data_IF_448810345124
#
_entry.id   IF_448810345124
#
_cell.length_a   1.000
_cell.length_b   1.000
_cell.length_c   1.000
_cell.angle_alpha   90.00
_cell.angle_beta   90.00
_cell.angle_gamma   90.00
#
_symmetry.space_group_name_H-M   'P 1'
#
loop_
_entity.id
_entity.type
_entity.pdbx_description
1 polymer ?
#
# COMPACT_ATOMS: atom_id res chain seq x y z
N UNK A 1 -5.93 -11.08 -3.24
CA UNK A 1 -5.22 -12.31 -3.15
C UNK A 1 -4.66 -12.34 -4.21
N UNK A 2 -3.59 -12.83 -3.62
CA UNK A 2 -2.35 -13.45 -5.15
C UNK A 2 -1.82 -14.77 -4.81
N UNK A 3 -2.13 -15.66 -6.23
CA UNK A 3 -1.52 -17.01 -6.32
C UNK A 3 -0.30 -17.24 -5.89
N UNK A 4 0.03 -18.54 -4.71
CA UNK A 4 1.44 -18.90 -4.19
C UNK A 4 2.29 -19.34 -5.68
N UNK A 5 1.82 -19.37 -7.04
CA UNK A 5 2.66 -19.52 -7.82
C UNK A 5 3.40 -18.52 -8.84
N UNK A 6 2.51 -17.06 -8.03
CA UNK A 6 3.43 -16.25 -9.36
C UNK A 6 4.91 -15.24 -8.05
N UNK A 7 5.80 -15.07 -9.26
CA UNK A 7 6.87 -14.91 -8.42
C UNK A 7 7.00 -13.51 -8.71
N UNK A 8 6.61 -12.86 -7.74
CA UNK A 8 6.16 -11.10 -7.99
C UNK A 8 8.00 -10.66 -8.03
N UNK A 9 8.21 -9.98 -8.53
CA UNK A 9 9.66 -9.19 -9.10
C UNK A 9 8.85 -7.66 -8.51
N UNK A 10 9.09 -7.08 -7.40
CA UNK A 10 9.37 -5.53 -7.38
C UNK A 10 10.28 -4.73 -7.66
N UNK A 11 9.71 -4.08 -8.67
CA UNK A 11 10.14 -2.74 -9.38
C UNK A 11 10.05 -1.42 -8.46
N UNK A 12 11.14 -1.34 -7.97
CA UNK A 12 11.07 0.10 -7.32
C UNK A 12 11.50 1.47 -8.00
N UNK A 13 10.34 2.27 -8.41
CA UNK A 13 10.64 3.06 -9.28
C UNK A 13 10.82 4.76 -8.75
N UNK A 14 11.41 5.50 -8.36
CA UNK A 14 11.79 6.66 -8.02
C UNK A 14 11.16 8.14 -8.20
N UNK A 15 9.72 7.94 -8.70
CA UNK A 15 8.81 8.99 -10.06
C UNK A 15 7.39 8.45 -9.42
N UNK A 16 6.58 9.48 -9.63
CA UNK A 16 5.29 9.28 -9.94
C UNK A 16 4.52 8.38 -10.64
N UNK A 17 4.55 7.39 -10.80
CA UNK A 17 4.06 6.26 -11.53
C UNK A 17 2.56 6.90 -11.28
N UNK A 18 1.79 6.48 -12.50
CA UNK A 18 0.07 6.59 -12.40
C UNK A 18 0.15 5.41 -13.17
N UNK A 19 -1.00 4.66 -12.44
CA UNK A 19 -1.44 3.48 -12.94
C UNK A 19 -2.47 3.45 -13.90
N UNK A 20 -2.55 3.41 -15.22
CA UNK A 20 -3.57 3.18 -16.14
C UNK A 20 -4.15 2.06 -16.90
N UNK A 21 -5.43 1.89 -16.16
CA UNK A 21 -6.39 0.66 -16.47
C UNK A 21 -5.92 -0.85 -16.16
N UNK A 22 -4.59 -0.62 -15.18
CA UNK A 22 -3.94 -1.97 -14.55
C UNK A 22 -2.85 -1.85 -14.78
N UNK A 23 -2.21 -1.19 -15.90
CA UNK A 23 -0.89 -1.64 -16.61
C UNK A 23 -0.02 -0.15 -16.03
N UNK A 24 1.02 0.03 -15.67
CA UNK A 24 2.48 0.60 -15.74
C UNK A 24 2.82 1.18 -16.85
N UNK A 25 3.29 1.90 -17.14
CA UNK A 25 3.54 2.61 -18.61
C UNK A 25 4.50 3.43 -18.41
N UNK A 26 5.83 2.88 -18.91
CA UNK A 26 7.57 3.32 -18.82
C UNK A 26 7.79 3.62 -20.68
N UNK A 27 8.41 4.37 -20.57
CA UNK A 27 9.53 4.80 -21.61
C UNK A 27 10.76 4.57 -21.27
N UNK A 28 10.98 3.32 -22.50
CA UNK A 28 12.23 2.91 -22.58
C UNK A 28 12.98 3.10 -23.95
N UNK A 29 13.97 3.62 -23.45
CA UNK A 29 15.04 3.48 -24.24
C UNK A 29 15.85 2.19 -24.98
N UNK A 30 15.97 2.66 -26.47
CA UNK A 30 16.72 1.27 -27.39
C UNK A 30 17.50 -0.16 -26.50
N UNK A 31 18.50 0.62 -25.83
CA UNK A 31 19.04 -0.52 -24.63
C UNK A 31 18.38 -0.81 -23.56
N UNK A 32 17.33 -0.11 -23.00
CA UNK A 32 16.85 -0.94 -21.85
C UNK A 32 15.47 -1.88 -22.92
N UNK A 33 15.29 -1.24 -23.88
CA UNK A 33 14.47 -2.44 -24.47
C UNK A 33 15.24 -3.97 -25.47
N UNK A 34 16.22 -3.66 -25.58
CA UNK A 34 16.88 -5.10 -25.80
C UNK A 34 17.61 -5.79 -24.51
N UNK A 35 17.15 -4.98 -23.05
CA UNK A 35 17.67 -5.83 -21.80
C UNK A 35 16.28 -6.60 -21.34
N UNK A 36 15.33 -5.77 -22.00
CA UNK A 36 13.42 -6.30 -21.64
C UNK A 36 13.87 -7.61 -22.39
N UNK A 37 13.64 -7.49 -23.76
CA UNK A 37 13.57 -8.61 -24.48
C UNK A 37 14.42 -9.74 -24.24
N UNK A 38 15.74 -9.50 -23.29
CA UNK A 38 16.54 -10.38 -23.23
C UNK A 38 16.22 -11.37 -21.96
N UNK A 39 15.28 -10.45 -20.75
CA UNK A 39 14.72 -11.00 -20.03
C UNK A 39 13.66 -11.94 -20.66
N UNK A 40 12.20 -10.88 -20.83
CA UNK A 40 11.37 -11.47 -21.16
C UNK A 40 11.21 -12.77 -22.06
N UNK A 41 12.20 -13.67 -23.00
CA UNK A 41 12.53 -14.26 -23.83
C UNK A 41 13.10 -15.58 -22.88
N UNK A 42 13.58 -15.63 -21.54
CA UNK A 42 13.34 -16.75 -20.74
C UNK A 42 11.84 -16.75 -20.09
N UNK A 43 10.99 -15.98 -19.87
CA UNK A 43 9.61 -16.36 -19.26
C UNK A 43 8.75 -17.01 -19.75
N UNK A 44 7.59 -17.39 -19.64
CA UNK A 44 6.64 -18.37 -20.08
C UNK A 44 5.30 -17.88 -19.97
N UNK A 45 5.46 -16.32 -19.77
CA UNK A 45 4.28 -15.42 -19.69
C UNK A 45 4.67 -14.31 -19.41
N UNK A 46 5.58 -13.39 -19.93
CA UNK A 46 6.16 -11.66 -19.36
C UNK A 46 4.94 -11.01 -19.08
N UNK A 47 3.54 -10.70 -19.62
CA UNK A 47 2.87 -9.89 -19.61
C UNK A 47 3.48 -8.49 -19.96
N UNK A 48 4.51 -8.06 -20.03
CA UNK A 48 4.86 -7.02 -21.17
C UNK A 48 4.81 -6.27 -22.46
N UNK A 49 4.12 -5.46 -22.79
CA UNK A 49 3.50 -5.15 -23.97
C UNK A 49 4.13 -3.86 -24.29
N UNK A 50 4.63 -3.08 -25.67
CA UNK A 50 4.96 -2.19 -26.33
C UNK A 50 3.92 -2.08 -27.58
N UNK A 51 4.20 -0.42 -27.53
CA UNK A 51 2.88 0.15 -28.14
C UNK A 51 4.11 0.56 -29.50
N UNK A 52 3.16 0.01 -30.39
CA UNK A 52 4.16 0.28 -31.71
C UNK A 52 3.11 0.17 -33.27
N UNK A 53 3.20 1.04 -34.16
CA UNK A 53 2.39 0.88 -35.41
C UNK A 53 0.70 1.20 -35.08
N UNK A 54 0.37 2.21 -33.70
CA UNK A 54 -1.08 2.39 -33.28
C UNK A 54 -2.21 0.92 -32.83
N UNK A 55 -0.60 0.23 -32.34
CA UNK A 55 -1.05 -0.98 -31.66
C UNK A 55 -0.05 -1.93 -30.37
N UNK A 56 -1.08 -2.27 -29.50
CA UNK A 56 -0.49 -3.27 -28.37
C UNK A 56 0.36 -4.38 -28.96
N UNK A 57 1.65 -5.10 -29.01
CA UNK A 57 2.33 -6.13 -29.27
C UNK A 57 2.89 -6.42 -28.00
N UNK A 58 3.28 -8.27 -27.59
CA UNK A 58 3.63 -8.61 -26.58
C UNK A 58 5.18 -8.92 -26.92
N UNK A 59 5.76 -8.89 -25.99
CA UNK A 59 7.28 -8.65 -26.01
C UNK A 59 7.38 -10.57 -26.18
N UNK A 60 9.11 -10.75 -26.86
CA UNK A 60 9.02 -12.08 -27.01
C UNK A 60 9.35 -12.60 -26.13
N UNK A 61 8.78 -13.96 -25.76
CA UNK A 61 8.93 -14.72 -24.69
C UNK A 61 9.28 -16.92 -25.35
N UNK A 62 9.86 -17.33 -24.08
CA UNK A 62 9.52 -19.06 -24.33
C UNK A 62 8.61 -19.79 -25.35
N UNK A 63 7.71 -18.79 -25.50
CA UNK A 63 6.69 -19.79 -26.35
C UNK A 63 6.62 -18.39 -27.76
N UNK A 64 7.05 -17.74 -27.67
CA UNK A 64 6.86 -17.06 -28.89
C UNK A 64 8.22 -16.38 -28.99
N UNK A 65 8.87 -16.16 -30.26
CA UNK A 65 10.72 -15.87 -30.48
C UNK A 65 10.45 -14.81 -30.66
N UNK A 66 8.76 -13.94 -31.40
CA UNK A 66 9.08 -12.62 -31.97
C UNK A 66 7.66 -11.87 -31.59
N UNK A 67 7.22 -11.08 -31.52
CA UNK A 67 6.96 -9.88 -30.87
C UNK A 67 5.36 -10.45 -31.46
N UNK A 68 4.57 -10.68 -30.63
CA UNK A 68 2.98 -11.27 -31.13
C UNK A 68 1.83 -9.97 -30.89
N UNK A 69 0.76 -9.35 -31.93
CA UNK A 69 -0.29 -9.29 -31.43
C UNK A 69 -0.95 -9.26 -30.42
N UNK A 70 -1.68 -8.45 -29.45
CA UNK A 70 -2.30 -8.42 -27.99
C UNK A 70 -3.87 -9.17 -28.71
N UNK A 71 -4.28 -10.33 -28.25
CA UNK A 71 -5.33 -11.03 -29.15
C UNK A 71 -6.52 -10.11 -28.00
N UNK A 72 -8.08 -10.29 -28.61
CA UNK A 72 -9.45 -9.73 -28.17
C UNK A 72 -9.29 -10.28 -26.66
N UNK A 73 -8.58 -11.11 -25.57
CA UNK A 73 -8.34 -11.46 -24.41
C UNK A 73 -7.34 -11.27 -23.43
N UNK A 74 -6.19 -10.76 -24.27
CA UNK A 74 -5.09 -10.43 -23.88
C UNK A 74 -3.87 -9.27 -23.93
N UNK A 75 -3.97 -8.66 -23.12
CA UNK A 75 -3.18 -7.16 -22.98
C UNK A 75 -3.75 -5.96 -22.87
N UNK A 76 -3.10 -4.93 -23.05
CA UNK A 76 -3.82 -3.47 -22.87
C UNK A 76 -4.65 -3.44 -23.96
N UNK A 77 -6.34 -2.40 -24.05
CA UNK A 77 -6.76 -2.10 -24.97
C UNK A 77 -7.11 -0.41 -25.19
N UNK A 78 -6.48 0.04 -24.35
CA UNK A 78 -6.45 1.09 -24.68
C UNK A 78 -5.24 2.31 -25.47
N UNK A 79 -5.23 3.23 -26.02
CA UNK A 79 -4.26 3.93 -26.76
C UNK A 79 -3.43 5.08 -25.38
N UNK A 80 -2.48 4.44 -25.54
CA UNK A 80 -1.53 5.35 -24.73
C UNK A 80 -1.12 7.05 -25.25
N UNK A 81 -0.91 6.80 -26.68
CA UNK A 81 -0.38 8.37 -27.22
C UNK A 81 -0.75 9.56 -26.64
N UNK A 82 -1.81 9.68 -25.80
CA UNK A 82 -2.22 10.96 -25.33
C UNK A 82 -2.34 11.03 -23.47
N UNK A 83 -1.26 9.92 -22.70
CA UNK A 83 -0.59 9.53 -21.56
C UNK A 83 0.48 10.18 -21.05
N UNK A 84 0.62 10.94 -20.05
CA UNK A 84 2.31 11.00 -19.38
C UNK A 84 2.44 9.87 -18.57
N UNK A 85 3.92 9.92 -19.47
CA UNK A 85 4.36 8.61 -19.61
C UNK A 85 5.55 8.71 -18.51
N UNK A 86 6.51 7.81 -17.33
CA UNK A 86 7.62 8.28 -16.50
C UNK A 86 8.45 7.51 -17.55
N UNK A 87 9.60 8.19 -17.83
CA UNK A 87 11.13 8.07 -18.15
C UNK A 87 11.51 6.96 -17.42
N UNK A 88 11.95 5.85 -17.76
CA UNK A 88 12.45 4.42 -16.99
C UNK A 88 13.64 5.02 -16.17
N UNK A 89 14.67 5.28 -17.15
CA UNK A 89 16.07 6.13 -15.90
C UNK A 89 15.86 7.15 -15.29
N UNK A 90 15.22 8.66 -15.58
CA UNK A 90 14.84 9.58 -15.19
C UNK A 90 13.85 9.85 -13.90
N UNK A 91 12.69 8.56 -13.67
CA UNK A 91 11.47 9.13 -12.98
C UNK A 91 10.88 10.01 -13.35
N UNK A 92 11.39 11.25 -14.77
CA UNK A 92 10.55 12.41 -15.00
C UNK A 92 9.33 11.76 -15.74
N UNK A 93 8.44 12.77 -15.46
CA UNK A 93 7.08 12.59 -16.65
C UNK A 93 7.41 13.42 -17.83
N UNK A 94 7.26 12.48 -18.61
CA UNK A 94 7.66 12.98 -20.16
C UNK A 94 6.06 12.51 -20.83
N UNK A 95 5.84 14.04 -21.90
CA UNK A 95 4.77 13.14 -23.08
C UNK A 95 5.15 12.48 -24.01
N UNK A 96 3.83 11.60 -23.76
CA UNK A 96 4.35 10.44 -25.18
C UNK A 96 4.91 11.25 -26.59
N UNK A 97 4.37 12.09 -26.65
CA UNK A 97 4.70 12.92 -28.10
C UNK A 97 5.35 14.24 -27.72
N UNK A 98 6.61 13.92 -28.16
CA UNK A 98 7.17 15.64 -28.06
C UNK A 98 6.76 16.94 -29.03
N UNK A 99 6.14 17.94 -28.77
CA UNK A 99 6.27 18.95 -29.02
C UNK A 99 4.51 18.90 -29.01
N UNK A 100 3.92 20.06 -29.59
CA UNK A 100 2.21 20.45 -29.42
C UNK A 100 2.18 20.39 -31.62
N UNK A 101 0.85 19.65 -31.07
CA UNK A 101 0.20 19.07 -32.39
C UNK A 101 -0.75 19.90 -32.70
N UNK A 102 -0.64 20.21 -33.88
CA UNK A 102 -2.35 21.21 -34.36
C UNK A 102 -2.65 20.36 -35.99
N UNK A 103 -4.10 19.84 -35.76
CA UNK A 103 -5.04 19.47 -36.43
C UNK A 103 -5.93 20.13 -36.87
N UNK A 104 -6.39 20.80 -38.39
CA UNK A 104 -6.89 21.75 -38.76
C UNK A 104 -8.23 20.81 -39.15
N UNK A 105 -9.55 20.55 -38.53
CA UNK A 105 -10.69 20.39 -39.43
C UNK A 105 -11.75 20.94 -39.61
N UNK A 106 -12.02 20.92 -41.03
CA UNK A 106 -13.13 21.91 -41.18
C UNK A 106 -14.26 20.86 -42.66
N UNK A 107 -15.31 20.95 -42.23
CA UNK A 107 -16.54 20.11 -42.46
C UNK A 107 -16.57 20.59 -43.62
N UNK A 108 -16.61 21.93 -44.20
CA UNK A 108 -16.97 22.38 -45.74
C UNK A 108 -16.40 24.04 -45.82
N UNK A 109 -16.09 24.23 -47.05
CA UNK A 109 -15.36 25.69 -47.21
C UNK A 109 -16.25 26.77 -46.64
N UNK A 110 -17.61 27.01 -45.75
CA UNK A 110 -18.01 27.94 -45.16
C UNK A 110 -17.96 27.72 -44.11
N UNK A 111 -17.64 26.70 -43.64
CA UNK A 111 -17.72 26.30 -42.05
C UNK A 111 -16.63 26.95 -41.41
N UNK A 112 -16.57 27.43 -40.31
CA UNK A 112 -15.76 28.33 -39.28
C UNK A 112 -14.48 26.45 -39.13
N UNK A 113 -13.50 26.50 -39.46
CA UNK A 113 -12.58 25.66 -38.94
C UNK A 113 -12.16 25.25 -37.86
N UNK A 114 -11.99 24.15 -36.75
CA UNK A 114 -11.54 24.12 -35.60
C UNK A 114 -10.18 23.39 -35.90
N UNK A 115 -9.27 24.28 -34.97
CA UNK A 115 -8.17 24.19 -34.46
C UNK A 115 -7.53 22.65 -33.61
N UNK A 116 -7.62 21.49 -33.50
CA UNK A 116 -7.39 20.57 -32.55
C UNK A 116 -5.98 20.67 -32.20
N UNK A 117 -5.70 20.83 -30.89
CA UNK A 117 -4.46 21.05 -30.08
C UNK A 117 -3.87 20.30 -29.40
N UNK A 118 -3.02 18.89 -29.49
CA UNK A 118 -2.89 17.97 -28.83
C UNK A 118 -1.33 17.54 -28.28
N UNK A 119 -0.56 16.91 -27.75
CA UNK A 119 0.87 16.54 -26.72
C UNK A 119 1.29 17.21 -25.82
N UNK A 120 2.28 17.49 -25.83
CA UNK A 120 2.81 18.36 -24.25
C UNK A 120 2.06 19.89 -24.37
N UNK A 121 0.41 19.85 -23.95
CA UNK A 121 -0.06 20.89 -23.61
C UNK A 121 -0.55 21.49 -22.27
N UNK A 122 0.10 20.39 -21.11
CA UNK A 122 -0.46 20.22 -19.56
C UNK A 122 0.83 21.41 -19.25
N UNK A 123 1.99 22.40 -19.55
CA UNK A 123 2.63 22.92 -19.13
C UNK A 123 2.34 24.51 -19.08
N UNK A 124 1.76 24.57 -19.97
CA UNK A 124 1.21 25.55 -20.91
C UNK A 124 -0.21 25.63 -21.38
N UNK A 125 -0.98 24.98 -20.40
CA UNK A 125 -3.17 25.10 -19.89
C UNK A 125 -3.48 26.22 -19.86
N UNK A 126 -2.64 27.13 -18.87
CA UNK A 126 -3.55 28.40 -18.42
C UNK A 126 -3.04 29.77 -19.92
N UNK A 127 -2.34 29.58 -20.70
CA UNK A 127 -1.75 30.14 -22.07
C UNK A 127 -3.21 29.77 -23.25
N UNK A 128 -3.34 27.99 -23.14
CA UNK A 128 -3.94 27.90 -23.79
C UNK A 128 -5.51 28.13 -23.18
N UNK A 129 -6.08 28.55 -22.10
CA UNK A 129 -7.52 28.58 -21.80
C UNK A 129 -7.44 30.07 -21.96
N UNK A 130 -6.05 31.01 -21.41
CA UNK A 130 -6.28 32.73 -21.66
C UNK A 130 -6.61 33.20 -23.15
N UNK A 131 -5.80 32.59 -24.08
CA UNK A 131 -6.08 32.65 -25.73
C UNK A 131 -7.32 31.81 -26.08
N UNK A 132 -8.39 31.45 -25.25
CA UNK A 132 -9.56 31.39 -25.73
C UNK A 132 -10.06 29.18 -26.12
N UNK A 133 -8.43 28.71 -26.00
CA UNK A 133 -8.76 27.44 -26.52
C UNK A 133 -9.49 26.29 -25.00
N UNK A 134 -10.30 25.76 -25.64
CA UNK A 134 -11.43 24.66 -24.68
C UNK A 134 -10.96 23.64 -24.74
N UNK A 135 -10.90 22.59 -23.54
CA UNK A 135 -10.61 21.28 -23.41
C UNK A 135 -12.08 19.93 -23.84
N UNK A 136 -11.46 19.17 -25.17
CA UNK A 136 -12.55 18.43 -25.51
C UNK A 136 -12.35 17.07 -24.25
N UNK A 137 -13.38 16.89 -23.88
CA UNK A 137 -13.23 15.20 -22.69
C UNK A 137 -13.22 14.20 -23.48
N UNK A 138 -13.67 14.53 -25.22
CA UNK A 138 -14.06 13.64 -26.18
C UNK A 138 -13.28 12.74 -27.13
N UNK A 139 -11.96 13.65 -27.04
CA UNK A 139 -11.17 13.77 -27.79
C UNK A 139 -9.70 13.82 -27.07
N UNK A 140 -9.76 14.35 -26.02
CA UNK A 140 -8.47 14.53 -25.00
C UNK A 140 -7.52 15.40 -25.62
N UNK A 141 -8.32 16.50 -26.32
CA UNK A 141 -7.46 17.37 -26.74
C UNK A 141 -8.08 18.61 -26.47
N UNK A 142 -7.26 20.17 -26.52
CA UNK A 142 -7.52 21.32 -27.22
C UNK A 142 -8.53 21.68 -28.45
N UNK A 143 -8.97 22.28 -27.92
CA UNK A 143 -9.87 23.26 -29.81
C UNK A 143 -10.15 24.63 -29.05
N UNK A 144 -9.69 25.05 -30.59
CA UNK A 144 -9.81 26.78 -30.93
C UNK A 144 -11.25 26.69 -32.04
N UNK A 145 -12.01 27.34 -32.10
CA UNK A 145 -12.67 27.93 -33.23
C UNK A 145 -12.82 28.96 -34.15
N UNK A 146 -12.28 29.14 -34.73
CA UNK A 146 -11.65 30.46 -35.35
C UNK A 146 -10.84 30.77 -36.70
N UNK A 147 -10.97 31.34 -37.80
CA UNK A 147 -10.53 31.32 -38.93
C UNK A 147 -8.81 30.95 -39.08
N UNK A 148 -8.13 31.64 -37.94
CA UNK A 148 -6.63 31.35 -37.61
C UNK A 148 -6.35 31.04 -35.95
N UNK A 149 -5.17 30.20 -35.22
CA UNK A 149 -5.17 30.11 -34.20
C UNK A 149 -4.52 31.55 -34.14
N UNK A 150 -5.03 32.18 -32.92
CA UNK A 150 -4.45 33.22 -31.87
C UNK A 150 -2.72 33.54 -32.05
N UNK A 151 -2.10 34.23 -32.24
CA UNK A 151 -0.45 34.72 -32.72
C UNK A 151 0.37 33.81 -31.37
N UNK A 152 -0.53 34.30 -30.14
CA UNK A 152 0.32 33.16 -28.81
C UNK A 152 0.55 31.85 -29.07
N UNK A 153 -0.57 31.07 -29.45
CA UNK A 153 -0.99 30.09 -29.59
C UNK A 153 0.15 29.66 -30.63
N UNK A 154 0.27 30.06 -31.89
CA UNK A 154 1.10 29.80 -32.86
C UNK A 154 2.71 29.82 -32.34
N UNK A 155 2.85 31.10 -31.43
CA UNK A 155 4.19 31.02 -30.97
C UNK A 155 4.59 30.02 -30.15
N UNK A 156 3.87 29.64 -29.42
CA UNK A 156 4.01 28.47 -28.56
C UNK A 156 4.52 27.31 -29.11
N UNK A 157 3.45 27.16 -30.12
CA UNK A 157 3.62 25.89 -30.91
C UNK A 157 5.23 25.64 -31.69
N UNK A 158 5.59 26.86 -32.30
CA UNK A 158 6.60 27.30 -32.89
C UNK A 158 8.01 27.07 -31.70
N UNK A 159 7.60 27.73 -30.45
CA UNK A 159 9.38 27.32 -29.24
C UNK A 159 9.00 26.21 -29.12
N UNK A 160 7.90 25.30 -28.70
CA UNK A 160 7.55 24.28 -28.30
C UNK A 160 8.27 22.97 -29.49
N UNK A 161 7.89 23.09 -30.57
CA UNK A 161 8.48 22.12 -31.62
C UNK A 161 9.75 22.51 -32.67
N UNK A 162 10.90 23.44 -31.93
CA UNK A 162 11.94 23.33 -32.66
C UNK A 162 12.82 22.07 -32.07
N UNK A 163 13.22 21.32 -33.25
CA UNK A 163 14.59 20.58 -32.98
C UNK A 163 15.59 21.07 -31.69
N UNK A 164 15.85 21.59 -30.51
CA UNK A 164 17.07 21.12 -30.15
C UNK A 164 18.16 20.86 -29.97
N UNK A 165 18.70 20.12 -31.61
CA UNK A 165 20.16 20.18 -31.56
C UNK A 165 21.09 20.72 -30.29
N UNK A 166 21.98 19.40 -29.80
CA UNK A 166 22.65 19.18 -28.54
C UNK A 166 23.49 20.73 -29.02
N UNK A 167 23.89 21.37 -27.86
CA UNK A 167 24.84 22.48 -26.85
C UNK A 167 25.57 23.71 -27.79
N UNK A 168 25.40 24.36 -26.48
CA UNK A 168 26.05 25.71 -25.95
C UNK A 168 25.73 26.92 -27.06
N UNK A 169 24.58 27.84 -26.29
CA UNK A 169 24.77 29.03 -25.82
C UNK A 169 23.53 29.28 -24.73
N UNK A 170 23.34 29.70 -23.31
CA UNK A 170 23.83 30.77 -22.98
C UNK A 170 24.58 31.59 -23.27
N UNK A 171 23.27 32.85 -22.44
CA UNK A 171 23.26 34.37 -22.12
C UNK A 171 22.68 35.04 -23.76
N UNK A 172 21.90 36.03 -23.39
CA UNK A 172 21.47 37.07 -22.23
C UNK A 172 20.47 37.73 -22.29
N UNK A 173 19.60 37.89 -21.07
CA UNK A 173 18.95 39.17 -20.95
C UNK A 173 17.45 38.72 -20.77
N UNK A 174 16.84 38.95 -19.57
CA UNK A 174 17.28 40.04 -17.79
C UNK A 174 16.45 39.32 -17.12
N UNK A 175 17.15 38.90 -15.96
CA UNK A 175 16.37 38.39 -14.91
C UNK A 175 17.11 40.26 -14.17
N UNK A 176 16.01 40.47 -14.39
CA UNK A 176 15.94 42.18 -12.62
C UNK A 176 14.71 41.27 -12.04
N UNK A 177 14.85 40.24 -10.99
CA UNK A 177 13.91 40.44 -9.93
C UNK A 177 13.67 38.76 -9.49
N UNK A 178 14.95 38.65 -8.93
CA UNK A 178 14.93 37.45 -7.71
C UNK A 178 16.73 36.86 -7.89
N UNK A 179 17.77 37.67 -7.05
CA UNK A 179 18.50 36.86 -6.47
C UNK A 179 18.52 37.80 -4.91
N UNK A 180 18.82 37.02 -4.27
CA UNK A 180 19.13 37.25 -2.72
C UNK A 180 20.32 38.38 -2.23
N UNK A 181 20.18 39.88 -1.59
CA UNK A 181 21.24 40.40 -1.08
C UNK A 181 22.68 40.09 -1.04
N UNK A 182 23.34 40.65 -1.78
CA UNK A 182 24.98 40.18 -1.81
C UNK A 182 24.82 40.55 0.29
N UNK A 183 26.25 39.94 0.47
CA UNK A 183 26.64 39.88 1.86
C UNK A 183 27.38 41.25 2.28
N UNK A 184 27.67 41.80 0.96
CA UNK A 184 28.66 43.40 1.42
C UNK A 184 27.72 44.21 1.30
N UNK A 185 26.73 44.05 0.60
CA UNK A 185 25.14 45.32 1.03
C UNK A 185 24.41 44.78 2.56
N UNK A 186 24.50 43.71 2.62
CA UNK A 186 24.03 43.18 3.92
C UNK A 186 24.89 43.78 5.18
N UNK A 187 26.12 43.69 4.97
CA UNK A 187 27.17 44.54 6.34
C UNK A 187 27.14 46.15 6.27
N UNK A 188 26.54 46.54 5.07
CA UNK A 188 26.11 48.07 4.83
C UNK A 188 24.83 48.09 5.71
N UNK A 189 23.48 47.53 5.76
CA UNK A 189 22.23 47.77 5.79
C UNK A 189 22.59 47.53 7.17
N UNK A 190 23.30 46.22 8.40
CA UNK A 190 23.24 46.01 9.51
C UNK A 190 24.36 46.47 10.28
N UNK A 191 25.35 47.05 9.82
CA UNK A 191 26.47 47.97 10.74
C UNK A 191 27.62 46.43 11.30
N UNK A 192 27.91 45.23 10.95
CA UNK A 192 28.02 44.49 12.21
C UNK A 192 29.53 43.99 10.75
N UNK A 193 30.09 43.41 10.91
CA UNK A 193 31.77 42.06 9.78
C UNK A 193 31.19 41.43 10.05
N UNK A 194 30.81 40.46 8.76
CA UNK A 194 30.68 38.85 9.13
C UNK A 194 31.89 38.26 8.26
N UNK A 195 33.07 37.56 8.49
CA UNK A 195 34.10 36.85 7.95
C UNK A 195 34.11 35.75 7.71
N UNK A 196 34.44 34.96 6.11
CA UNK A 196 34.64 34.04 5.80
C UNK A 196 35.23 33.00 6.32
N UNK A 197 34.83 31.91 6.59
CA UNK A 197 36.04 30.78 6.68
C UNK A 197 36.53 30.11 5.24
N UNK A 198 37.92 29.66 5.56
CA UNK A 198 38.30 28.99 3.72
C UNK A 198 38.27 27.73 3.68
N UNK A 199 37.95 27.35 2.81
CA UNK A 199 38.34 25.86 2.45
C UNK A 199 39.30 25.29 1.79
N UNK A 200 40.56 24.63 2.28
CA UNK A 200 41.53 24.04 2.14
C UNK A 200 41.38 22.27 1.21
N UNK A 201 42.05 22.40 0.30
CA UNK A 201 42.01 21.21 -0.71
C UNK A 201 42.82 19.90 0.00
N UNK A 202 42.50 18.64 -0.31
CA UNK A 202 44.11 17.61 -0.67
C UNK A 202 42.81 16.70 -1.35
N UNK A 203 43.45 15.40 -2.15
CA UNK A 203 42.94 15.10 -3.73
C UNK A 203 43.01 13.60 -3.79
N UNK A 204 42.74 13.39 -5.25
CA UNK A 204 42.45 11.73 -5.63
C UNK A 204 42.43 10.52 -4.93
N UNK A 205 41.70 9.74 -4.82
CA UNK A 205 41.20 8.81 -4.59
C UNK A 205 40.04 7.96 -5.46
N UNK A 206 39.89 6.65 -5.92
CA UNK A 206 38.80 6.25 -6.90
C UNK A 206 37.18 6.14 -6.44
N UNK A 207 36.47 6.94 -6.75
CA UNK A 207 35.37 6.35 -6.22
C UNK A 207 34.71 5.24 -5.68
N UNK A 208 33.85 5.32 -4.30
CA UNK A 208 33.53 4.20 -3.64
C UNK A 208 32.09 4.53 -4.06
N UNK A 209 31.45 3.72 -4.60
CA UNK A 209 29.70 3.07 -4.65
C UNK A 209 28.95 4.06 -4.10
N UNK A 210 27.77 4.34 -4.50
CA UNK A 210 27.21 5.39 -3.47
C UNK A 210 26.90 5.15 -2.38
N UNK A 211 27.30 5.00 -1.30
CA UNK A 211 26.76 4.69 0.02
C UNK A 211 25.32 5.50 0.38
N UNK A 212 24.28 4.25 0.21
CA UNK A 212 22.96 4.91 1.05
C UNK A 212 23.25 6.03 2.09
N UNK A 213 22.64 7.24 2.22
CA UNK A 213 22.27 7.58 3.48
C UNK A 213 21.35 7.77 3.88
N UNK A 214 21.29 6.89 4.99
CA UNK A 214 19.90 6.75 5.89
C UNK A 214 19.89 7.96 7.00
N UNK A 215 18.87 8.51 7.01
CA UNK A 215 18.33 9.43 7.62
C UNK A 215 17.59 8.99 9.01
N UNK A 216 18.65 9.04 9.65
CA UNK A 216 17.82 8.34 11.11
C UNK A 216 17.13 9.65 11.82
N UNK A 217 15.84 9.15 11.85
CA UNK A 217 14.71 9.88 12.39
C UNK A 217 15.28 10.23 14.09
N UNK A 218 15.04 11.40 14.65
CA UNK A 218 14.84 11.09 16.05
C UNK A 218 13.89 10.65 16.87
N UNK A 219 14.07 9.59 17.12
CA UNK A 219 13.56 8.91 18.42
C UNK A 219 12.52 10.59 18.86
N UNK A 220 11.54 11.04 19.34
CA UNK A 220 11.23 12.01 20.55
C UNK A 220 10.99 11.29 21.75
N UNK A 221 11.53 11.87 23.04
CA UNK A 221 11.98 10.96 24.06
C UNK A 221 10.34 10.70 24.95
N UNK A 222 8.87 10.98 24.08
CA UNK A 222 7.37 10.99 24.74
C UNK A 222 7.06 9.97 24.85
N UNK A 223 7.45 8.55 24.40
CA UNK A 223 6.53 7.58 24.73
C UNK A 223 7.58 6.49 25.32
N UNK A 224 7.45 6.63 26.71
CA UNK A 224 9.10 6.13 27.05
C UNK A 224 8.98 4.30 27.27
N UNK A 225 7.51 3.78 27.03
CA UNK A 225 7.23 1.91 26.65
C UNK A 225 7.78 1.73 25.06
N UNK A 226 7.65 2.51 24.56
CA UNK A 226 7.97 1.81 22.94
C UNK A 226 9.37 1.74 23.22
N UNK A 227 10.29 2.79 22.94
CA UNK A 227 11.67 3.04 23.25
C UNK A 227 11.73 1.92 24.68
N UNK A 228 11.60 1.70 25.61
CA UNK A 228 12.00 0.24 26.55
C UNK A 228 11.84 -1.07 25.43
N UNK A 229 10.70 -1.16 24.96
CA UNK A 229 10.22 -2.31 24.02
C UNK A 229 11.75 -2.63 23.20
N UNK A 230 11.56 -1.71 22.59
CA UNK A 230 12.87 -1.56 21.40
C UNK A 230 14.17 -2.02 22.23
N UNK A 231 14.55 -1.41 23.46
CA UNK A 231 15.18 -2.26 24.35
C UNK A 231 15.83 -3.64 24.96
N UNK A 232 14.47 -3.87 24.84
CA UNK A 232 14.05 -5.10 25.85
C UNK A 232 14.66 -5.99 24.52
N UNK A 233 13.77 -6.27 23.45
CA UNK A 233 13.65 -6.68 22.05
C UNK A 233 15.37 -7.24 21.56
N UNK A 234 16.26 -6.24 21.90
CA UNK A 234 17.51 -6.40 21.53
C UNK A 234 18.23 -7.33 22.85
N UNK A 235 17.97 -7.47 23.65
CA UNK A 235 18.37 -8.32 24.97
C UNK A 235 18.16 -10.00 24.62
N UNK A 236 17.58 -10.41 23.87
CA UNK A 236 16.63 -11.71 23.63
C UNK A 236 17.78 -11.86 21.75
N UNK A 237 18.45 -13.07 21.81
CA UNK A 237 18.21 -13.85 20.28
C UNK A 237 17.10 -13.97 19.67
N UNK A 238 16.41 -13.30 18.70
CA UNK A 238 15.36 -13.23 17.93
C UNK A 238 15.70 -15.25 17.59
N UNK A 239 14.57 -15.72 17.54
CA UNK A 239 13.98 -16.67 16.53
C UNK A 239 13.88 -16.64 15.30
N UNK A 240 14.74 -16.80 14.76
CA UNK A 240 14.54 -16.66 12.73
C UNK A 240 13.39 -18.14 12.38
N UNK A 241 12.40 -18.09 12.53
CA UNK A 241 11.78 -19.09 12.12
C UNK A 241 12.03 -19.19 10.58
N UNK A 242 12.61 -20.27 10.36
CA UNK A 242 13.17 -20.65 8.86
C UNK A 242 11.51 -21.14 8.14
N UNK A 243 11.16 -20.26 7.52
CA UNK A 243 10.00 -21.48 7.17
C UNK A 243 9.80 -22.49 6.12
N UNK A 244 9.62 -23.28 7.14
CA UNK A 244 9.17 -24.77 6.95
C UNK A 244 7.84 -24.65 5.60
N UNK A 245 8.25 -25.36 4.49
CA UNK A 245 7.74 -25.41 3.35
C UNK A 245 6.67 -26.62 3.58
N UNK A 246 5.40 -26.42 4.71
CA UNK A 246 4.39 -27.08 4.40
C UNK A 246 3.56 -27.55 3.22
N UNK A 247 3.39 -27.60 2.13
CA UNK A 247 2.71 -27.79 1.61
C UNK A 247 1.32 -28.83 1.45
N UNK A 248 0.86 -28.37 2.71
CA UNK A 248 -0.63 -28.84 2.72
C UNK A 248 -2.02 -27.32 3.16
N UNK A 249 -2.77 -27.54 2.48
CA UNK A 249 -4.31 -26.20 2.73
C UNK A 249 -5.05 -27.07 3.83
N UNK A 250 -4.17 -27.81 4.93
CA UNK A 250 -5.08 -28.39 5.82
C UNK A 250 -5.72 -26.77 6.77
N UNK A 251 -7.03 -26.98 6.96
CA UNK A 251 -7.47 -26.14 7.88
C UNK A 251 -7.33 -26.66 9.53
N UNK A 252 -6.33 -25.63 9.24
CA UNK A 252 -6.14 -25.67 10.86
C UNK A 252 -7.27 -25.61 12.28
N UNK A 253 -7.40 -26.77 13.04
CA UNK A 253 -8.26 -26.67 14.05
C UNK A 253 -8.15 -25.61 15.14
N UNK A 254 -8.67 -24.72 15.22
CA UNK A 254 -8.86 -23.52 16.71
C UNK A 254 -9.26 -25.32 17.61
N UNK A 255 -8.16 -24.98 18.41
CA UNK A 255 -8.52 -25.77 20.17
C UNK A 255 -9.57 -25.91 20.60
N UNK A 256 -10.41 -26.23 20.87
CA UNK A 256 -11.90 -26.10 21.82
C UNK A 256 -12.34 -27.16 22.86
N UNK A 257 -12.65 -26.95 23.69
CA UNK A 257 -13.00 -27.57 24.76
C UNK A 257 -14.42 -27.46 25.50
N UNK A 258 -15.47 -28.11 25.79
CA UNK A 258 -16.33 -27.88 26.69
C UNK A 258 -16.05 -26.95 27.74
N UNK A 259 -16.46 -26.08 27.82
CA UNK A 259 -15.61 -25.05 28.97
C UNK A 259 -17.45 -25.00 30.18
N UNK A 260 -18.30 -24.67 29.61
CA UNK A 260 -19.50 -24.62 30.63
C UNK A 260 -20.80 -24.65 29.88
N UNK A 261 -22.02 -24.09 30.73
CA UNK A 261 -23.13 -23.93 30.04
C UNK A 261 -23.70 -22.44 30.00
N UNK A 262 -24.06 -22.23 28.60
CA UNK A 262 -24.93 -20.52 28.60
C UNK A 262 -25.94 -20.08 28.86
N UNK A 263 -26.24 -19.42 29.50
CA UNK A 263 -27.56 -18.80 30.54
C UNK A 263 -27.93 -17.63 30.44
N UNK A 264 -28.99 -17.44 30.58
CA UNK A 264 -29.78 -15.92 30.34
C UNK A 264 -30.82 -15.75 29.94
N UNK A 265 -31.95 -16.36 31.06
CA UNK A 265 -33.18 -16.43 30.66
C UNK A 265 -34.12 -16.72 29.31
N UNK A 266 -33.32 -18.29 28.88
CA UNK A 266 -33.28 -19.21 27.86
C UNK A 266 -33.89 -20.64 28.28
N UNK A 267 -34.64 -20.73 27.49
CA UNK A 267 -35.39 -22.47 27.60
C UNK A 267 -34.23 -23.93 27.09
N UNK A 268 -33.77 -24.47 27.91
CA UNK A 268 -32.89 -25.60 27.30
C UNK A 268 -31.58 -25.09 27.47
N UNK A 269 -30.78 -26.25 27.24
CA UNK A 269 -29.53 -26.53 27.94
C UNK A 269 -28.25 -25.86 26.47
N UNK A 270 -27.39 -24.66 27.13
CA UNK A 270 -26.42 -24.76 25.61
C UNK A 270 -25.26 -24.74 26.01
N UNK A 271 -24.44 -25.82 25.21
CA UNK A 271 -23.06 -25.98 25.83
C UNK A 271 -22.40 -24.95 25.37
N UNK A 272 -20.97 -24.07 26.23
CA UNK A 272 -19.92 -23.67 25.45
C UNK A 272 -18.88 -24.45 25.28
N UNK A 273 -18.29 -24.10 24.29
CA UNK A 273 -17.07 -24.57 23.68
C UNK A 273 -15.65 -24.04 23.61
N UNK A 274 -15.88 -22.83 23.99
CA UNK A 274 -14.90 -21.56 23.60
C UNK A 274 -15.59 -20.19 23.65
N UNK A 275 -15.16 -19.11 24.39
CA UNK A 275 -15.33 -17.62 24.66
C UNK A 275 -14.21 -16.89 24.62
N UNK A 276 -14.33 -15.88 24.16
CA UNK A 276 -13.54 -14.70 24.25
C UNK A 276 -14.14 -13.12 24.85
N UNK A 277 -13.54 -12.72 25.72
CA UNK A 277 -14.16 -11.28 26.07
C UNK A 277 -13.34 -10.03 26.05
N UNK A 278 -12.93 -9.01 25.59
CA UNK A 278 -12.00 -7.82 25.58
C UNK A 278 -13.15 -6.89 26.41
N UNK A 279 -12.70 -6.21 27.05
CA UNK A 279 -12.51 -5.15 27.63
C UNK A 279 -14.47 -5.11 28.20
N UNK A 280 -15.23 -6.35 28.46
CA UNK A 280 -16.47 -6.59 29.09
C UNK A 280 -17.26 -6.84 27.47
N UNK A 281 -16.94 -6.69 25.96
CA UNK A 281 -16.94 -7.25 25.40
C UNK A 281 -16.74 -8.72 24.93
N UNK A 282 -18.29 -9.33 24.19
CA UNK A 282 -17.87 -10.65 23.96
C UNK A 282 -17.58 -10.97 22.17
N UNK A 283 -16.31 -10.91 22.36
CA UNK A 283 -15.47 -10.78 20.61
C UNK A 283 -15.42 -12.35 20.27
N UNK A 284 -15.80 -13.72 20.52
CA UNK A 284 -15.93 -14.55 20.24
C UNK A 284 -17.05 -15.56 21.28
N UNK A 285 -17.56 -16.35 20.82
CA UNK A 285 -18.64 -17.81 21.29
C UNK A 285 -18.84 -18.70 20.49
N UNK A 286 -18.05 -20.11 20.68
CA UNK A 286 -18.51 -21.31 20.18
C UNK A 286 -19.82 -22.08 21.31
N UNK A 287 -20.85 -22.20 20.32
CA UNK A 287 -21.84 -22.95 21.45
C UNK A 287 -22.83 -23.83 20.99
N UNK A 288 -23.17 -24.78 21.20
CA UNK A 288 -24.33 -26.23 20.70
C UNK A 288 -25.27 -26.29 21.92
N UNK A 289 -26.28 -26.83 20.80
CA UNK A 289 -27.34 -27.29 21.61
C UNK A 289 -28.68 -27.46 21.07
N UNK A 290 -29.92 -27.21 21.65
CA UNK A 290 -30.97 -27.27 20.96
C UNK A 290 -31.65 -26.15 20.04
N UNK A 291 -32.28 -26.15 18.66
CA UNK A 291 -31.80 -25.38 17.64
C UNK A 291 -33.10 -23.87 18.47
N UNK A 292 -33.72 -23.79 19.17
CA UNK A 292 -34.25 -22.77 19.80
C UNK A 292 -33.55 -21.89 21.00
N UNK A 293 -32.99 -23.15 21.76
CA UNK A 293 -32.00 -22.67 22.91
C UNK A 293 -30.89 -22.19 22.20
N UNK A 294 -30.10 -22.20 21.62
CA UNK A 294 -29.10 -21.38 20.34
C UNK A 294 -29.22 -20.31 20.12
N UNK A 295 -30.41 -20.47 19.14
CA UNK A 295 -31.02 -19.26 18.20
C UNK A 295 -31.73 -17.96 19.08
N UNK A 296 -32.22 -18.41 20.34
CA UNK A 296 -32.10 -17.70 21.50
C UNK A 296 -31.04 -16.62 22.20
N UNK A 297 -29.92 -17.70 22.03
CA UNK A 297 -28.54 -17.01 22.84
C UNK A 297 -28.23 -15.99 21.59
N UNK A 298 -28.03 -16.42 20.36
CA UNK A 298 -27.93 -15.62 19.19
C UNK A 298 -28.50 -14.27 19.27
N UNK A 299 -29.59 -14.47 19.38
CA UNK A 299 -30.88 -12.40 18.92
C UNK A 299 -30.27 -12.17 20.70
N UNK A 300 -30.28 -12.66 21.79
CA UNK A 300 -29.77 -11.86 22.82
C UNK A 300 -28.71 -11.47 22.35
N UNK A 301 -27.33 -11.59 22.73
CA UNK A 301 -26.35 -11.43 21.76
C UNK A 301 -26.09 -9.72 20.51
N UNK A 302 -27.26 -10.15 19.63
CA UNK A 302 -27.39 -9.36 18.40
C UNK A 302 -27.91 -8.23 18.89
N UNK A 303 -28.53 -8.41 20.07
CA UNK A 303 -29.39 -6.98 20.53
C UNK A 303 -28.58 -6.43 22.02
N UNK A 304 -27.28 -6.70 22.35
CA UNK A 304 -26.63 -6.41 23.32
C UNK A 304 -27.33 -7.06 24.34
N UNK A 305 -28.20 -7.97 24.75
CA UNK A 305 -28.56 -8.32 26.23
C UNK A 305 -27.36 -9.50 26.60
N UNK A 306 -27.20 -9.46 28.32
CA UNK A 306 -26.12 -10.30 28.71
C UNK A 306 -26.93 -11.39 28.16
N UNK A 307 -25.76 -12.57 28.48
CA UNK A 307 -25.97 -13.34 28.27
C UNK A 307 -24.26 -14.38 28.98
N UNK A 308 -25.02 -15.17 30.14
CA UNK A 308 -24.01 -15.90 31.53
C UNK A 308 -23.48 -17.25 30.83
N UNK A 309 -22.11 -17.37 30.70
CA UNK A 309 -21.59 -18.70 30.51
C UNK A 309 -21.03 -19.10 32.04
N UNK A 310 -21.40 -19.83 32.18
CA UNK A 310 -21.40 -20.70 34.30
C UNK A 310 -20.45 -22.06 34.07
N UNK A 311 -19.05 -21.90 33.64
CA UNK A 311 -17.84 -22.50 33.35
C UNK A 311 -18.23 -23.38 34.95
N UNK A 312 -17.82 -24.95 34.98
CA UNK A 312 -17.57 -26.22 35.49
C UNK A 312 -17.27 -25.79 36.75
N UNK A 313 -15.71 -25.26 36.92
CA UNK A 313 -14.55 -25.24 37.72
C UNK A 313 -14.50 -23.87 37.85
N UNK A 314 -15.20 -22.47 37.28
CA UNK A 314 -15.03 -20.99 37.68
C UNK A 314 -16.51 -20.38 37.66
N UNK A 315 -16.70 -18.73 38.41
CA UNK A 315 -17.79 -17.93 38.50
C UNK A 315 -18.10 -17.49 37.00
N UNK A 316 -19.34 -17.25 37.00
CA UNK A 316 -19.46 -16.90 36.16
C UNK A 316 -19.44 -15.97 35.33
N UNK A 317 -19.24 -15.78 33.72
CA UNK A 317 -18.80 -14.96 33.34
C UNK A 317 -20.04 -14.48 32.37
N UNK A 318 -20.05 -12.79 32.28
CA UNK A 318 -20.65 -12.05 31.72
C UNK A 318 -20.39 -11.65 30.03
N UNK A 319 -21.38 -12.00 29.42
CA UNK A 319 -20.85 -12.36 27.98
C UNK A 319 -22.01 -11.18 27.19
N UNK A 320 -21.65 -10.02 26.71
CA UNK A 320 -22.29 -9.18 26.16
C UNK A 320 -21.69 -8.74 24.72
N UNK A 321 -22.64 -8.06 24.30
CA UNK A 321 -21.89 -7.27 23.09
C UNK A 321 -21.30 -5.79 23.54
N UNK A 322 -21.97 -5.53 24.90
CA UNK A 322 -21.68 -4.06 24.45
C UNK A 322 -22.29 -2.89 24.28
N UNK A 323 -21.74 -1.89 24.72
CA UNK A 323 -22.98 -0.85 24.51
C UNK A 323 -22.40 -0.25 22.85
N UNK A 324 -23.49 -0.19 22.30
CA UNK A 324 -23.44 0.34 20.90
C UNK A 324 -22.84 -0.37 19.92
N UNK A 325 -22.46 -1.74 20.02
CA UNK A 325 -22.51 -3.06 19.33
C UNK A 325 -23.22 -4.17 18.62
N UNK A 326 -24.50 -3.44 19.29
CA UNK A 326 -25.52 -4.26 18.52
C UNK A 326 -25.71 -4.79 17.35
N UNK A 327 -25.70 -6.09 16.57
CA UNK A 327 -26.05 -6.35 15.65
C UNK A 327 -24.37 -6.42 14.45
N UNK A 328 -23.17 -6.28 15.50
CA UNK A 328 -21.90 -6.67 14.72
C UNK A 328 -21.47 -8.00 15.08
N UNK A 329 -22.17 -8.90 14.80
CA UNK A 329 -22.14 -10.29 14.85
C UNK A 329 -22.06 -11.40 13.48
N UNK A 330 -20.98 -11.49 13.04
CA UNK A 330 -21.12 -12.57 12.07
C UNK A 330 -21.42 -14.14 12.93
N UNK A 331 -22.81 -14.60 12.35
CA UNK A 331 -22.59 -16.23 13.05
C UNK A 331 -22.57 -16.85 12.13
N UNK A 332 -21.87 -17.81 12.37
CA UNK A 332 -21.81 -19.71 11.37
C UNK A 332 -22.76 -20.28 12.39
N UNK A 333 -23.98 -20.88 11.65
CA UNK A 333 -24.86 -22.04 12.24
C UNK A 333 -24.90 -23.06 11.57
N UNK A 334 -24.98 -23.95 12.15
CA UNK A 334 -24.97 -25.63 11.58
C UNK A 334 -25.85 -26.31 11.99
N UNK A 335 -26.79 -26.97 11.40
CA UNK A 335 -28.17 -27.36 12.00
C UNK A 335 -27.49 -29.00 12.03
N UNK A 336 -27.55 -30.24 12.93
CA UNK A 336 -27.86 -31.74 12.43
C UNK A 336 -29.10 -32.25 13.02
N UNK A 337 -29.70 -31.80 12.04
CA UNK A 337 -31.43 -32.38 12.26
C UNK A 337 -31.79 -33.72 12.89
N UNK A 338 -30.38 -34.71 12.61
CA UNK A 338 -30.69 -35.83 13.20
C UNK A 338 -30.12 -35.97 14.67
N UNK A 339 -29.34 -35.51 15.18
CA UNK A 339 -29.05 -35.59 16.50
C UNK A 339 -29.87 -34.10 17.62
N UNK A 340 -30.98 -33.66 17.14
CA UNK A 340 -31.71 -32.58 17.20
C UNK A 340 -30.87 -31.16 18.21
N UNK A 341 -29.58 -31.44 17.25
CA UNK A 341 -28.20 -30.55 17.59
C UNK A 341 -28.03 -29.29 16.88
N UNK A 342 -27.99 -27.90 16.84
CA UNK A 342 -27.33 -26.77 16.35
C UNK A 342 -25.74 -26.24 16.73
N UNK A 343 -24.88 -26.10 16.32
CA UNK A 343 -23.56 -25.68 16.90
C UNK A 343 -24.30 -24.04 15.75
N UNK A 344 -23.44 -23.28 16.68
CA UNK A 344 -23.13 -21.94 16.75
C UNK A 344 -22.16 -21.32 17.11
N UNK A 345 -21.03 -20.49 15.92
CA UNK A 345 -20.42 -19.69 15.89
C UNK A 345 -20.87 -17.94 15.90
N UNK A 346 -20.56 -17.54 17.05
CA UNK A 346 -20.44 -16.01 17.11
C UNK A 346 -19.02 -15.02 16.80
N UNK A 347 -18.72 -14.35 15.52
CA UNK A 347 -17.39 -13.69 15.64
C UNK A 347 -17.95 -12.09 16.04
N UNK A 348 -17.27 -11.15 16.64
CA UNK A 348 -17.25 -10.32 16.58
C UNK A 348 -17.05 -9.58 15.10
N UNK A 349 -17.03 -7.92 14.89
CA UNK A 349 -16.94 -7.25 13.51
C UNK A 349 -15.58 -7.28 13.91
N UNK A 350 -14.76 -6.83 15.03
CA UNK A 350 -13.13 -6.73 15.59
C UNK A 350 -12.37 -7.68 14.94
N UNK A 351 -13.34 -8.92 14.96
CA UNK A 351 -11.90 -9.88 14.49
C UNK A 351 -12.49 -10.42 13.35
N UNK A 352 -13.93 -10.40 12.58
CA UNK A 352 -14.03 -10.46 10.83
C UNK A 352 -13.40 -9.25 9.68
N UNK A 353 -13.69 -8.40 10.39
CA UNK A 353 -13.53 -6.87 9.53
C UNK A 353 -12.38 -5.84 10.57
N UNK A 354 -11.33 -6.07 10.77
CA UNK A 354 -10.15 -5.15 10.99
C UNK A 354 -10.37 -3.70 10.30
N UNK A 355 -10.89 -3.04 11.47
CA UNK A 355 -10.31 -1.66 10.79
C UNK A 355 -8.79 -1.40 10.64
N UNK A 356 -8.33 -0.80 9.44
CA UNK A 356 -6.85 -0.14 9.69
C UNK A 356 -6.32 1.07 9.49
N UNK A 357 -7.79 1.49 9.87
CA UNK A 357 -7.91 3.63 10.11
C UNK A 357 -7.14 4.25 10.94
N UNK A 358 -5.93 3.16 11.85
CA UNK A 358 -5.05 4.01 12.63
C UNK A 358 -5.54 3.85 13.97
N UNK A 359 -6.56 3.93 14.72
CA UNK A 359 -6.60 3.57 16.37
C UNK A 359 -8.19 2.79 16.41
N UNK A 360 -7.12 1.12 16.17
CA UNK A 360 -8.62 0.05 16.25
C UNK A 360 -8.36 -1.12 17.11
N UNK A 361 -9.23 -2.15 17.73
CA UNK A 361 -8.58 -3.52 17.79
C UNK A 361 -8.72 -4.55 16.77
N UNK A 362 -7.64 -5.20 16.72
CA UNK A 362 -7.99 -6.89 15.88
C UNK A 362 -7.84 -7.76 16.91
N UNK A 363 -7.82 -9.06 16.58
CA UNK A 363 -7.60 -10.15 17.52
C UNK A 363 -7.28 -11.05 16.20
N UNK A 364 -5.87 -12.23 17.31
CA UNK A 364 -5.59 -13.16 16.66
C UNK A 364 -5.82 -14.00 17.40
N UNK A 365 -6.27 -15.36 16.67
CA UNK A 365 -6.53 -16.83 16.95
C UNK A 365 -5.00 -16.98 17.12
N UNK A 366 -4.56 -17.95 18.25
CA UNK A 366 -3.31 -18.23 18.44
C UNK A 366 -3.35 -20.21 18.69
N UNK A 367 -3.35 -20.78 17.40
CA UNK A 367 -3.16 -22.12 16.91
C UNK A 367 -1.90 -22.43 16.93
N UNK A 368 -0.45 -21.95 16.47
CA UNK A 368 0.82 -22.02 16.83
C UNK A 368 1.53 -20.51 16.73
N UNK A 369 2.77 -20.59 17.29
CA UNK A 369 3.38 -19.26 17.29
C UNK A 369 3.87 -18.61 15.70
N UNK A 370 4.14 -19.61 14.92
CA UNK A 370 4.12 -19.46 13.48
C UNK A 370 2.92 -18.78 12.88
N UNK A 371 2.06 -19.20 13.04
CA UNK A 371 0.71 -18.96 13.15
C UNK A 371 0.01 -17.54 13.01
N UNK A 372 0.70 -17.43 14.38
CA UNK A 372 0.12 -16.47 14.85
C UNK A 372 1.18 -14.80 14.68
N UNK A 373 2.31 -14.59 14.56
CA UNK A 373 3.58 -14.21 14.09
C UNK A 373 2.65 -13.90 12.79
N UNK A 374 2.43 -14.88 11.60
CA UNK A 374 2.00 -14.23 10.57
C UNK A 374 0.87 -13.71 10.25
N UNK A 375 0.16 -14.08 10.91
CA UNK A 375 -1.23 -12.83 11.25
C UNK A 375 -1.00 -11.50 11.66
N UNK A 376 -0.22 -11.47 12.67
CA UNK A 376 0.36 -10.06 13.34
C UNK A 376 0.80 -9.58 12.16
N UNK A 377 2.26 -10.12 10.84
CA UNK A 377 3.16 -9.46 10.00
C UNK A 377 2.06 -9.09 9.25
N UNK A 378 1.17 -9.87 9.15
CA UNK A 378 -0.36 -9.24 8.15
C UNK A 378 -1.25 -8.24 8.58
N UNK A 379 -1.02 -7.85 9.81
CA UNK A 379 -2.03 -6.93 9.98
C UNK A 379 -1.05 -5.60 10.31
N UNK A 380 0.10 -6.15 10.73
CA UNK A 380 0.94 -4.76 10.46
C UNK A 380 1.30 -4.09 8.84
N UNK A 381 1.48 -5.29 8.19
CA UNK A 381 1.89 -4.83 6.89
C UNK A 381 0.57 -3.60 6.20
N UNK A 382 -0.54 -3.86 6.52
CA UNK A 382 -1.51 -3.57 6.21
C UNK A 382 -2.04 -1.99 6.65
N UNK A 383 -1.57 -1.55 7.83
CA UNK A 383 -1.77 -0.72 8.51
C UNK A 383 -0.67 0.30 8.37
N UNK A 384 0.71 -0.17 8.51
CA UNK A 384 1.84 0.81 7.95
C UNK A 384 1.87 0.91 6.84
N UNK A 385 2.53 1.58 6.17
CA UNK A 385 2.82 2.15 4.76
C UNK A 385 4.19 1.61 4.15
N UNK A 386 4.98 1.09 4.93
CA UNK A 386 6.05 0.07 5.11
C UNK A 386 6.21 -1.22 4.92
N UNK A 387 7.01 -1.66 3.74
CA UNK A 387 7.43 -2.99 3.99
C UNK A 387 7.89 -3.81 5.22
N UNK A 388 7.10 -4.99 5.67
CA UNK A 388 7.45 -5.56 6.92
C UNK A 388 7.57 -7.24 6.04
N UNK A 389 9.21 -7.46 6.83
CA UNK A 389 9.81 -8.46 6.11
C UNK A 389 9.77 -9.82 6.89
N UNK A 390 9.45 -10.56 6.40
CA UNK A 390 9.12 -12.00 7.30
C UNK A 390 10.38 -12.33 8.30
N UNK A 391 11.85 -11.59 8.41
CA UNK A 391 12.57 -11.72 9.56
C UNK A 391 12.34 -10.93 10.65
N UNK A 392 11.21 -9.77 10.35
CA UNK A 392 11.34 -8.74 11.33
C UNK A 392 9.85 -9.29 12.34
N UNK A 393 9.44 -10.38 12.19
CA UNK A 393 8.34 -11.14 12.69
C UNK A 393 8.56 -11.31 14.46
N UNK A 394 9.18 -11.80 14.51
CA UNK A 394 10.16 -12.34 15.69
C UNK A 394 10.08 -10.90 16.62
N UNK A 395 10.76 -10.23 16.41
CA UNK A 395 10.67 -8.90 16.87
C UNK A 395 9.82 -8.02 17.08
N UNK A 396 8.49 -7.93 16.31
CA UNK A 396 7.49 -7.64 16.23
C UNK A 396 6.81 -8.27 17.27
N UNK A 397 6.45 -9.81 17.68
CA UNK A 397 5.93 -10.20 18.36
C UNK A 397 6.35 -9.61 19.80
N UNK A 398 7.27 -9.62 20.16
CA UNK A 398 8.15 -9.23 21.16
C UNK A 398 7.91 -8.08 21.49
N UNK A 399 8.26 -7.33 20.35
CA UNK A 399 8.44 -5.62 21.31
C UNK A 399 7.03 -5.21 21.12
N UNK A 400 5.64 -5.76 20.34
CA UNK A 400 4.65 -5.17 20.10
C UNK A 400 3.88 -5.87 21.70
N UNK A 401 4.59 -7.18 22.38
CA UNK A 401 4.10 -7.43 23.57
C UNK A 401 4.42 -6.14 24.55
N UNK A 402 5.82 -6.38 24.84
CA UNK A 402 6.40 -5.04 25.47
C UNK A 402 5.88 -3.73 25.68
N UNK A 403 5.37 -3.36 24.21
CA UNK A 403 4.76 -2.47 23.97
C UNK A 403 3.48 -2.22 24.54
N UNK A 404 2.61 -3.40 24.71
CA UNK A 404 1.26 -3.50 25.01
C UNK A 404 0.25 -3.25 23.98
N UNK A 405 1.03 -3.26 22.85
CA UNK A 405 0.19 -3.51 21.38
C UNK A 405 -0.46 -5.12 21.00
N UNK A 406 0.50 -6.06 21.37
CA UNK A 406 0.00 -7.33 21.58
C UNK A 406 -0.35 -7.67 22.76
N UNK A 407 -1.31 -8.07 23.15
CA UNK A 407 -1.94 -8.99 24.69
C UNK A 407 -2.86 -10.38 24.79
N UNK A 408 -2.68 -10.87 25.86
CA UNK A 408 -3.52 -12.19 26.02
C UNK A 408 -5.00 -11.63 26.08
N UNK A 409 -6.32 -11.95 25.29
CA UNK A 409 -7.50 -11.51 25.53
C UNK A 409 -8.02 -12.84 26.77
N UNK A 410 -9.05 -12.18 27.51
CA UNK A 410 -9.41 -13.35 28.36
C UNK A 410 -10.37 -14.44 27.67
N UNK A 411 -9.87 -15.32 27.67
CA UNK A 411 -10.48 -16.37 27.03
C UNK A 411 -11.19 -17.71 27.70
N UNK A 412 -11.43 -18.91 27.18
CA UNK A 412 -11.74 -19.83 27.54
C UNK A 412 -12.52 -20.77 26.77
N UNK A 413 -12.08 -22.48 27.27
CA UNK A 413 -12.27 -23.65 26.16
C UNK A 413 -11.17 -23.75 25.62
N UNK A 414 -10.01 -23.72 25.39
CA UNK A 414 -8.47 -24.10 25.02
C UNK A 414 -8.20 -23.02 23.84
N UNK A 415 -9.46 -22.16 23.71
CA UNK A 415 -9.58 -21.34 22.80
C UNK A 415 -8.29 -20.05 23.53
N UNK A 416 -7.28 -19.83 22.67
CA UNK A 416 -6.27 -18.54 22.84
C UNK A 416 -6.60 -17.46 21.93
N UNK A 417 -6.46 -16.33 22.41
CA UNK A 417 -6.72 -15.12 22.05
C UNK A 417 -5.96 -14.23 21.90
N UNK A 418 -5.76 -13.30 21.12
CA UNK A 418 -4.40 -12.43 21.07
C UNK A 418 -5.19 -11.21 20.44
N UNK A 419 -5.34 -9.94 21.92
CA UNK A 419 -5.57 -8.21 21.17
C UNK A 419 -4.82 -8.14 20.33
N UNK A 420 -4.89 -7.11 19.23
CA UNK A 420 -3.58 -6.97 18.91
C UNK A 420 -4.13 -5.15 18.67
N UNK A 421 -3.71 -3.72 19.11
CA UNK A 421 -3.93 -2.87 19.04
C UNK A 421 -3.20 -2.23 17.46
N UNK A 422 -4.09 -1.72 16.39
CA UNK A 422 -3.91 -1.82 15.41
C UNK A 422 -3.60 -0.12 15.30
N UNK A 423 -2.36 0.11 16.27
CA UNK A 423 -1.87 1.94 16.20
C UNK A 423 -0.89 2.02 15.33
N UNK A 424 -1.16 3.15 13.87
CA UNK A 424 -0.40 2.95 13.03
C UNK A 424 1.04 3.56 13.37
N UNK A 425 1.00 4.76 14.46
CA UNK A 425 2.39 5.52 15.23
C UNK A 425 2.88 4.82 15.40
N UNK A 426 2.28 3.93 16.65
CA UNK A 426 3.05 3.09 17.75
C UNK A 426 3.99 1.75 16.87
N UNK A 427 3.12 1.30 15.94
CA UNK A 427 4.06 0.55 14.68
C UNK A 427 5.03 0.99 14.27
N UNK A 428 5.12 2.10 13.50
CA UNK A 428 5.59 2.42 12.47
C UNK A 428 6.99 2.86 13.38
N UNK A 429 6.43 3.53 14.70
CA UNK A 429 7.65 4.23 15.60
C UNK A 429 8.63 2.62 16.11
N UNK A 430 8.06 2.02 16.34
CA UNK A 430 8.26 0.26 16.53
C UNK A 430 8.94 -0.38 15.46
N UNK A 431 8.97 -0.28 13.91
CA UNK A 431 9.90 -0.57 13.45
C UNK A 431 10.89 0.47 13.06
N UNK A 432 10.95 1.94 12.63
CA UNK A 432 11.94 2.85 13.06
C UNK A 432 12.80 2.37 13.84
N UNK A 433 12.28 2.76 14.98
CA UNK A 433 13.44 2.23 16.32
C UNK A 433 13.88 1.21 16.15
N UNK A 434 13.68 -0.29 15.79
CA UNK A 434 14.08 -1.39 15.06
C UNK A 434 15.01 -1.12 14.22
N UNK A 435 15.03 -0.07 13.50
CA UNK A 435 15.52 -0.23 12.53
C UNK A 435 17.04 0.81 12.63
N UNK A 436 16.32 1.74 13.64
CA UNK A 436 17.67 2.89 13.77
C UNK A 436 18.85 2.53 14.95
N UNK A 437 18.18 1.01 15.58
CA UNK A 437 19.32 0.57 16.37
C UNK A 437 19.91 -0.98 16.57
N UNK A 438 19.64 -0.87 15.00
CA UNK A 438 20.27 -2.05 13.62
C UNK A 438 19.77 -3.60 14.46
N UNK A 439 18.40 -3.66 15.26
CA UNK A 439 17.76 -4.92 15.63
C UNK A 439 17.52 -5.60 14.60
N UNK A 440 16.53 -5.18 13.79
CA UNK A 440 16.35 -5.43 12.49
C UNK A 440 17.00 -4.52 10.98
N UNK A 441 17.34 -5.72 10.12
CA UNK A 441 17.77 -5.21 9.09
C UNK A 441 16.96 -4.92 7.98
N UNK A 442 17.25 -3.81 6.91
CA UNK A 442 16.83 -3.95 5.55
C UNK A 442 18.06 -5.67 4.80
N UNK A 443 17.00 -6.27 4.22
CA UNK A 443 17.69 -7.43 3.72
C UNK A 443 18.37 -7.09 3.03
N UNK A 444 20.47 -6.87 2.71
CA UNK A 444 21.10 -6.76 1.58
C UNK A 444 20.36 -8.09 0.50
N UNK A 445 19.93 -7.41 -0.52
CA UNK A 445 20.02 -7.81 -1.55
C UNK A 445 21.49 -8.95 -1.98
N UNK A 446 21.58 -10.20 -2.13
CA UNK A 446 22.77 -10.65 -2.45
C UNK A 446 22.65 -10.24 -4.04
N UNK A 447 23.53 -9.90 -4.70
CA UNK A 447 23.74 -8.94 -6.31
C UNK A 447 23.85 -10.41 -7.07
#
# INVERSE_FOLDING_TARGET
MSSKRASYHYIQVDADITIHHGYILIKVSDAELAQVETITRQMQYPAVYRWREDAWVEFPSLKSPDYTPTGDYSGPNFNPTGMRIVAATTGKVEAAVAGILVEKTQRSASDTPWHWISGDTYPHRETLKRWGCRWSKKRKSWYYIGADLPDAVQQLIKQVNVPSDDKVHEQHMSDDDQEPCSIEEASAILGVPIREKSVSQVPDEPEPTPKIRVIKPVLDDRDETIVTAVREAKAESLPVLQSGMTNSHHLQRIPQAACGELTGSITGSVWCYGWAVHEGICVYVNCGGPRMAVEAIRAKLAKGDLVNCVPWDAPSIELTAGEGNSGMYSAFMQNIPEAKFTSLILCHELLTIPNYGGKSTTFIFHVSDEQAMAQLRHHVMKLVKVPVFPEWTGYLWQAGQAAMLVRPTRTGGDVTLWTVTLDIDAWTRLLTGGLAKDVIQLTKAHV
#
